data_IF_236106691906
#
_entry.id   IF_236106691906
#
_cell.length_a   1.000
_cell.length_b   1.000
_cell.length_c   1.000
_cell.angle_alpha   90.00
_cell.angle_beta   90.00
_cell.angle_gamma   90.00
#
_symmetry.space_group_name_H-M   'P 1'
#
loop_
_entity.id
_entity.type
_entity.pdbx_description
1 polymer ?
#
# COMPACT_ATOMS: atom_id res chain seq x y z
N UNK A 1 -14.37 -17.78 4.59
CA UNK A 1 -14.15 -16.39 5.23
C UNK A 1 -13.56 -15.42 5.38
N UNK A 2 -12.15 -15.99 5.88
CA UNK A 2 -10.63 -14.87 5.84
C UNK A 2 -10.89 -14.06 4.67
N UNK A 3 -10.40 -14.95 3.37
CA UNK A 3 -10.29 -14.38 1.93
C UNK A 3 -11.99 -13.40 1.48
N UNK A 4 -12.28 -13.56 1.91
CA UNK A 4 -13.63 -12.75 0.90
C UNK A 4 -13.56 -11.69 2.30
N UNK A 5 -13.40 -11.62 3.43
CA UNK A 5 -13.06 -10.35 4.25
C UNK A 5 -11.65 -9.69 3.84
N UNK A 6 -10.58 -10.21 3.32
CA UNK A 6 -9.44 -9.89 2.60
C UNK A 6 -10.12 -8.73 1.37
N UNK A 7 -10.50 -9.80 0.37
CA UNK A 7 -11.04 -8.85 -0.86
C UNK A 7 -12.13 -8.08 -0.57
N UNK A 8 -12.65 -7.97 0.42
CA UNK A 8 -13.63 -6.33 0.61
C UNK A 8 -12.81 -5.23 1.46
N UNK A 9 -11.92 -5.77 2.45
CA UNK A 9 -10.72 -4.93 3.07
C UNK A 9 -10.41 -4.67 1.73
N UNK A 10 -9.55 -4.80 0.91
CA UNK A 10 -8.62 -5.12 -0.19
C UNK A 10 -9.51 -3.61 -1.15
N UNK A 11 -10.87 -3.88 -1.80
CA UNK A 11 -11.35 -2.95 -2.27
C UNK A 11 -11.40 -1.64 -1.73
N UNK A 12 -12.27 -1.51 -0.41
CA UNK A 12 -12.69 -0.78 0.49
C UNK A 12 -10.81 0.33 0.61
N UNK A 13 -9.98 -0.59 1.01
CA UNK A 13 -8.66 0.37 1.15
C UNK A 13 -8.28 0.79 -0.40
N UNK A 14 -8.75 0.91 -1.38
CA UNK A 14 -8.63 0.92 -3.08
C UNK A 14 -9.23 2.35 -3.12
N UNK A 15 -10.86 2.46 -3.05
CA UNK A 15 -11.75 2.86 -2.87
C UNK A 15 -10.95 4.26 -2.01
N UNK A 16 -10.74 4.41 -0.81
CA UNK A 16 -10.53 5.32 0.16
C UNK A 16 -9.17 6.09 -0.41
N UNK A 17 -8.02 5.29 -0.89
CA UNK A 17 -7.19 6.02 -1.37
C UNK A 17 -7.90 6.63 -2.82
N UNK A 18 -8.44 6.45 -3.42
CA UNK A 18 -9.25 7.21 -4.36
C UNK A 18 -9.89 8.37 -4.32
N UNK A 19 -10.83 8.28 -3.02
CA UNK A 19 -11.17 9.31 -2.44
C UNK A 19 -10.57 10.39 -2.12
N UNK A 20 -9.16 10.36 -0.96
CA UNK A 20 -8.59 10.75 -0.64
C UNK A 20 -7.77 11.62 -1.78
N UNK A 21 -7.01 11.24 -2.86
CA UNK A 21 -6.89 11.77 -4.25
C UNK A 21 -7.56 12.46 -4.77
N UNK A 22 -8.92 11.97 -4.65
CA UNK A 22 -9.39 12.97 -5.78
C UNK A 22 -9.88 14.42 -4.61
N UNK A 23 -9.79 13.92 -3.29
CA UNK A 23 -10.25 15.04 -2.07
C UNK A 23 -9.12 16.13 -2.35
N UNK A 24 -7.73 15.61 -2.41
CA UNK A 24 -6.43 16.52 -2.61
C UNK A 24 -6.17 17.08 -4.40
N UNK A 25 -6.90 16.47 -5.17
CA UNK A 25 -7.34 17.54 -6.10
C UNK A 25 -8.44 18.77 -6.14
N UNK A 26 -9.64 18.36 -5.73
CA UNK A 26 -10.46 19.31 -4.98
C UNK A 26 -9.53 21.08 -4.32
N UNK A 27 -9.36 20.46 -3.58
CA UNK A 27 -8.51 21.73 -2.52
C UNK A 27 -7.15 21.88 -3.26
N UNK A 28 -6.69 21.86 -4.41
CA UNK A 28 -5.94 22.73 -5.06
C UNK A 28 -6.02 24.71 -5.02
N UNK A 29 -5.16 25.27 -5.05
CA UNK A 29 -3.38 24.69 -4.85
C UNK A 29 -2.77 24.23 -3.27
N UNK A 30 -3.80 24.23 -2.42
CA UNK A 30 -3.42 23.93 -0.94
C UNK A 30 -3.09 22.43 -0.64
N UNK A 31 -3.31 21.13 -1.91
CA UNK A 31 -3.60 20.16 -1.71
C UNK A 31 -1.98 20.13 -2.87
N UNK A 32 -1.41 20.35 -3.20
CA UNK A 32 -0.45 20.52 -3.85
C UNK A 32 0.95 19.72 -2.69
N UNK A 33 1.30 20.16 -0.98
CA UNK A 33 2.04 19.59 -0.67
C UNK A 33 1.99 18.12 -0.08
N UNK A 34 0.62 18.25 -0.01
CA UNK A 34 -0.20 16.70 0.33
C UNK A 34 0.21 15.75 -0.51
N UNK A 35 -0.22 16.24 -1.72
CA UNK A 35 0.10 14.92 -2.83
C UNK A 35 1.71 14.73 -2.62
N UNK A 36 2.61 15.94 -2.93
CA UNK A 36 4.15 15.22 -2.69
C UNK A 36 4.45 14.38 -2.06
N UNK A 37 3.96 14.91 -0.69
CA UNK A 37 4.13 13.69 0.43
C UNK A 37 3.72 12.03 0.28
N UNK A 38 2.63 12.53 -0.25
CA UNK A 38 1.59 11.33 -0.31
C UNK A 38 2.48 10.16 -1.46
N UNK A 39 3.33 11.13 -2.83
CA UNK A 39 3.82 10.35 -3.71
C UNK A 39 5.04 9.62 -3.23
N UNK A 40 5.70 10.53 -2.14
CA UNK A 40 7.08 9.97 -1.26
C UNK A 40 6.72 8.91 -0.59
N UNK A 41 5.64 9.10 0.43
CA UNK A 41 5.79 7.83 1.13
C UNK A 41 5.19 6.15 0.06
N UNK A 42 4.39 6.71 -0.42
CA UNK A 42 3.80 5.84 -1.87
C UNK A 42 4.93 4.73 -2.47
N UNK A 43 6.46 5.71 -2.66
CA UNK A 43 7.34 5.41 -3.65
C UNK A 43 8.08 4.59 -2.32
N UNK A 44 8.58 5.17 -0.82
CA UNK A 44 8.87 4.06 0.33
C UNK A 44 8.68 3.04 0.46
N UNK A 45 7.23 2.80 0.59
CA UNK A 45 6.28 2.01 0.71
C UNK A 45 6.44 0.79 -0.49
N UNK A 46 6.09 1.35 -1.41
CA UNK A 46 6.56 0.45 -2.42
C UNK A 46 7.80 -0.62 -2.84
N UNK A 47 8.91 0.59 -2.07
CA UNK A 47 10.42 0.29 -2.06
C UNK A 47 10.29 -1.07 -0.97
N UNK A 48 10.02 -0.61 0.11
CA UNK A 48 9.81 -1.76 1.39
C UNK A 48 9.33 -2.81 1.28
N UNK A 49 8.05 -2.93 0.30
CA UNK A 49 6.92 -3.78 -0.11
C UNK A 49 8.26 -5.05 -0.89
N UNK A 50 8.72 -4.30 -1.53
CA UNK A 50 9.29 -4.68 -2.98
C UNK A 50 10.55 -5.85 -2.39
N UNK A 51 11.32 -5.20 -1.26
CA UNK A 51 12.36 -5.63 -0.48
C UNK A 51 12.02 -6.60 0.27
N UNK A 52 10.88 -6.50 1.19
CA UNK A 52 9.76 -7.88 1.32
C UNK A 52 9.93 -8.81 0.70
N UNK A 53 8.94 -8.90 -0.41
CA UNK A 53 9.01 -9.98 -1.63
C UNK A 53 10.39 -10.53 -2.30
N UNK A 54 11.32 -9.69 -2.38
CA UNK A 54 12.69 -10.25 -3.02
C UNK A 54 13.71 -10.85 -1.56
N UNK A 55 13.14 -10.88 -0.04
CA UNK A 55 13.82 -11.20 0.41
C UNK A 55 13.37 -13.24 0.68
N UNK A 56 14.95 -13.32 0.36
CA UNK A 56 14.89 -15.03 -0.45
C UNK A 56 15.43 -15.40 0.90
N UNK A 57 15.52 -14.98 2.17
CA UNK A 57 15.66 -15.53 3.49
C UNK A 57 14.89 -16.07 4.16
N UNK A 58 13.42 -15.25 4.18
CA UNK A 58 12.36 -15.10 4.54
C UNK A 58 11.70 -16.01 3.98
N UNK A 59 11.37 -15.84 2.58
CA UNK A 59 10.58 -16.81 1.45
C UNK A 59 11.34 -18.54 1.68
N UNK A 60 12.54 -18.23 1.77
CA UNK A 60 13.19 -19.59 2.67
C UNK A 60 12.94 -20.29 3.23
N UNK A 61 13.09 -19.56 5.04
CA UNK A 61 12.25 -20.11 5.97
C UNK A 61 10.63 -20.20 5.75
N UNK A 62 9.60 -19.16 5.56
CA UNK A 62 8.57 -19.68 5.53
C UNK A 62 8.03 -20.83 4.15
N UNK A 63 8.73 -21.70 3.55
CA UNK A 63 8.68 -22.42 2.62
C UNK A 63 9.50 -23.76 3.42
N UNK A 64 10.82 -23.78 3.66
CA UNK A 64 11.66 -25.15 4.18
C UNK A 64 11.50 -25.47 5.70
N UNK A 65 11.00 -24.37 6.59
CA UNK A 65 10.52 -24.53 8.06
C UNK A 65 9.33 -24.65 8.33
N UNK A 66 8.84 -25.92 8.20
CA UNK A 66 7.88 -26.12 9.15
C UNK A 66 8.07 -25.91 10.94
N UNK A 67 7.77 -24.78 11.70
CA UNK A 67 7.15 -25.28 12.76
C UNK A 67 6.18 -26.24 13.12
#
# INVERSE_FOLDING_TARGET
>A
MEKIAYAILLIVLISLVIAMLAGLIALLPYGLPALVLITGFGLLFTKALKERLQSKEDNYYSKNVKL
#
